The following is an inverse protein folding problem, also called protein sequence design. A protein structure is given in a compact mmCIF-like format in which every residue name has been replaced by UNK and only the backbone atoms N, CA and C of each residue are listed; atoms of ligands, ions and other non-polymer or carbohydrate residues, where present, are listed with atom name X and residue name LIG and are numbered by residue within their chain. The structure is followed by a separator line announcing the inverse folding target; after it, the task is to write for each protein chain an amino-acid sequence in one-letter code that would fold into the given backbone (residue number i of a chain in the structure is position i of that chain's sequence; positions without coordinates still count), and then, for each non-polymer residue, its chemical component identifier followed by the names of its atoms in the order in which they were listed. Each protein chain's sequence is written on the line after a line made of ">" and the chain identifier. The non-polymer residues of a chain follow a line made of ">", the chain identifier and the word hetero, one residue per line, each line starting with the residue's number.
data_IF_749407033555
#
_entry.id   IF_749407033555
#
_cell.length_a   1.000
_cell.length_b   1.000
_cell.length_c   1.000
_cell.angle_alpha   90.00
_cell.angle_beta   90.00
_cell.angle_gamma   90.00
#
_symmetry.space_group_name_H-M   'P 1'
#
loop_
_entity.id
_entity.type
_entity.pdbx_description
1 polymer ?
#
# COMPACT_ATOMS: atom_id res chain seq x y z
N UNK A 1 -74.90 34.11 -25.53
CA UNK A 1 -73.27 33.38 -25.42
C UNK A 1 -73.39 31.89 -26.54
N UNK A 2 -72.92 32.60 -27.79
CA UNK A 2 -72.30 31.59 -28.65
C UNK A 2 -71.48 30.60 -28.50
N UNK A 3 -71.76 29.18 -28.08
CA UNK A 3 -70.82 28.21 -27.94
C UNK A 3 -70.47 27.89 -29.73
N UNK A 4 -69.16 28.28 -29.84
CA UNK A 4 -68.77 27.82 -31.27
C UNK A 4 -67.96 26.22 -30.89
N UNK A 5 -69.06 25.25 -31.34
CA UNK A 5 -68.87 23.89 -31.86
C UNK A 5 -67.54 23.62 -32.53
N UNK A 6 -66.38 23.70 -32.22
CA UNK A 6 -65.25 23.31 -33.79
C UNK A 6 -65.94 21.93 -34.38
N UNK A 7 -66.30 21.94 -35.25
CA UNK A 7 -66.95 20.30 -36.13
C UNK A 7 -65.54 19.40 -36.01
N UNK A 8 -65.33 18.52 -35.21
CA UNK A 8 -64.23 17.79 -35.02
C UNK A 8 -64.48 16.79 -36.73
N UNK A 9 -63.99 16.85 -37.59
CA UNK A 9 -63.39 16.38 -38.72
C UNK A 9 -63.00 14.99 -38.55
N UNK A 10 -63.88 14.07 -38.66
CA UNK A 10 -63.05 12.85 -38.00
C UNK A 10 -61.26 12.15 -39.24
N UNK A 11 -60.60 12.53 -38.90
CA UNK A 11 -58.73 12.62 -39.11
C UNK A 11 -58.91 10.67 -39.92
N UNK A 12 -58.55 11.07 -41.71
CA UNK A 12 -58.59 10.43 -42.12
C UNK A 12 -57.09 9.31 -41.49
N UNK A 13 -57.28 8.27 -41.73
CA UNK A 13 -56.32 6.86 -41.57
C UNK A 13 -54.77 7.34 -41.49
N UNK A 14 -54.42 7.89 -42.99
CA UNK A 14 -52.84 8.68 -42.95
C UNK A 14 -52.81 10.13 -42.10
N UNK A 15 -53.43 10.44 -41.29
CA UNK A 15 -53.34 11.58 -40.70
C UNK A 15 -52.98 11.31 -39.35
N UNK A 16 -53.59 9.95 -38.67
CA UNK A 16 -53.16 9.11 -37.52
C UNK A 16 -51.76 8.40 -37.74
N UNK A 17 -51.34 7.77 -39.30
CA UNK A 17 -50.62 7.35 -39.31
C UNK A 17 -48.98 8.14 -39.32
N UNK A 18 -49.30 9.30 -39.55
CA UNK A 18 -48.08 10.39 -40.05
C UNK A 18 -48.00 11.00 -38.18
N UNK A 19 -48.80 11.02 -37.56
CA UNK A 19 -48.87 11.74 -35.93
C UNK A 19 -48.29 10.18 -35.33
N UNK A 20 -48.39 9.43 -35.18
CA UNK A 20 -47.60 8.22 -34.59
C UNK A 20 -46.65 7.89 -35.36
N UNK A 21 -45.85 8.31 -36.69
CA UNK A 21 -44.78 8.09 -37.06
C UNK A 21 -43.81 9.47 -36.61
N UNK A 22 -44.52 10.46 -36.62
CA UNK A 22 -43.54 12.01 -35.76
C UNK A 22 -43.44 11.77 -34.20
N UNK A 23 -44.14 11.09 -33.45
CA UNK A 23 -44.43 11.04 -31.99
C UNK A 23 -43.03 9.80 -31.82
N UNK A 24 -43.34 8.60 -32.48
CA UNK A 24 -42.26 7.31 -32.72
C UNK A 24 -40.87 8.07 -32.91
N UNK A 25 -40.59 8.67 -34.02
CA UNK A 25 -39.50 9.49 -34.71
C UNK A 25 -38.77 10.43 -33.50
N UNK A 26 -39.95 11.32 -33.20
CA UNK A 26 -39.20 12.00 -32.09
C UNK A 26 -38.82 11.60 -30.64
N UNK A 27 -39.48 10.68 -29.88
CA UNK A 27 -39.31 9.23 -28.71
C UNK A 27 -37.81 8.75 -29.42
N UNK A 28 -38.01 8.29 -30.37
CA UNK A 28 -36.52 7.06 -30.55
C UNK A 28 -35.24 8.12 -30.98
N UNK A 29 -35.37 9.52 -31.84
CA UNK A 29 -34.55 10.54 -31.96
C UNK A 29 -34.07 11.04 -30.57
N UNK A 30 -34.59 11.22 -29.72
CA UNK A 30 -34.19 11.86 -28.25
C UNK A 30 -33.72 10.34 -27.59
N UNK A 31 -34.04 9.66 -27.46
CA UNK A 31 -33.85 8.19 -27.06
C UNK A 31 -31.60 7.73 -27.74
N UNK A 32 -31.90 7.92 -28.83
CA UNK A 32 -30.94 7.78 -29.51
C UNK A 32 -29.72 9.14 -28.99
N UNK A 33 -30.07 9.70 -29.03
CA UNK A 33 -29.35 11.59 -28.68
C UNK A 33 -28.79 11.38 -27.10
N UNK A 34 -29.65 10.64 -26.32
CA UNK A 34 -29.65 10.94 -24.79
C UNK A 34 -27.94 9.29 -24.76
N UNK A 35 -28.57 8.27 -25.39
CA UNK A 35 -27.78 7.28 -25.64
C UNK A 35 -26.34 7.98 -26.15
N UNK A 36 -25.77 8.32 -27.01
CA UNK A 36 -24.56 9.01 -27.98
C UNK A 36 -24.19 9.91 -26.56
N UNK A 37 -24.69 11.03 -25.78
CA UNK A 37 -24.75 11.54 -25.16
C UNK A 37 -23.93 10.85 -23.94
N UNK A 38 -24.68 9.88 -23.37
CA UNK A 38 -23.69 8.65 -22.20
C UNK A 38 -22.69 8.66 -22.64
N UNK A 39 -22.53 7.51 -24.00
CA UNK A 39 -20.92 7.22 -24.69
C UNK A 39 -20.47 8.32 -24.27
N UNK A 40 -20.34 9.44 -24.28
CA UNK A 40 -19.83 10.85 -24.60
C UNK A 40 -19.33 11.39 -23.49
N UNK A 41 -20.20 10.95 -22.54
CA UNK A 41 -19.34 11.52 -21.52
C UNK A 41 -19.19 10.34 -20.56
N UNK A 42 -19.17 9.04 -20.76
CA UNK A 42 -18.42 7.82 -19.95
C UNK A 42 -17.35 7.60 -20.51
N UNK A 43 -17.18 7.91 -21.57
CA UNK A 43 -15.52 8.60 -22.63
C UNK A 43 -14.91 9.27 -21.57
N UNK A 44 -15.18 10.23 -21.89
CA UNK A 44 -15.01 11.61 -21.44
C UNK A 44 -14.40 11.47 -19.22
N UNK A 45 -15.03 10.45 -18.69
CA UNK A 45 -14.58 10.47 -17.40
C UNK A 45 -13.72 8.81 -17.39
N UNK A 46 -13.91 8.30 -18.37
CA UNK A 46 -12.58 7.16 -18.37
C UNK A 46 -11.30 7.63 -19.07
N UNK A 47 -11.28 8.77 -19.62
CA UNK A 47 -10.39 9.38 -20.19
C UNK A 47 -9.47 10.21 -18.53
N UNK A 48 -10.02 11.02 -18.06
CA UNK A 48 -9.62 11.17 -16.93
C UNK A 48 -9.46 10.12 -15.58
N UNK A 49 -10.00 9.00 -15.98
CA UNK A 49 -9.68 8.43 -14.82
C UNK A 49 -8.19 7.53 -15.13
N UNK A 50 -7.96 7.02 -16.57
CA UNK A 50 -6.83 6.92 -16.52
C UNK A 50 -5.95 8.10 -16.42
N UNK A 51 -6.08 9.45 -16.50
CA UNK A 51 -4.76 10.36 -16.19
C UNK A 51 -4.39 10.01 -14.76
N UNK A 52 -5.62 9.88 -13.62
CA UNK A 52 -5.40 10.26 -12.45
C UNK A 52 -4.51 8.79 -11.94
N UNK A 53 -5.19 7.50 -12.66
CA UNK A 53 -4.11 6.01 -12.33
C UNK A 53 -2.35 6.45 -13.27
N UNK A 54 -2.54 7.42 -13.66
CA UNK A 54 -0.81 7.34 -14.34
C UNK A 54 -0.48 8.15 -12.77
N UNK A 55 -0.83 8.69 -12.23
CA UNK A 55 -0.73 9.96 -11.24
C UNK A 55 -0.38 8.66 -10.03
N UNK A 56 -1.45 8.09 -9.91
CA UNK A 56 -1.16 7.14 -8.37
C UNK A 56 0.02 6.01 -9.06
N UNK A 57 0.11 5.31 -10.22
CA UNK A 57 1.15 4.73 -10.51
C UNK A 57 2.72 5.03 -10.28
N UNK A 58 2.81 6.99 -10.48
CA UNK A 58 3.80 7.36 -10.05
C UNK A 58 4.32 7.26 -8.58
N UNK A 59 3.08 7.54 -8.13
CA UNK A 59 3.18 7.62 -6.72
C UNK A 59 3.65 6.11 -5.74
N UNK A 60 2.87 5.50 -6.54
CA UNK A 60 2.89 3.98 -5.69
C UNK A 60 4.53 3.34 -6.46
N UNK A 61 5.42 3.77 -7.77
CA UNK A 61 6.93 3.01 -7.74
C UNK A 61 7.70 3.99 -6.91
N UNK A 62 7.15 5.35 -6.69
CA UNK A 62 8.09 6.11 -5.56
C UNK A 62 7.77 5.56 -3.72
N UNK A 63 7.14 4.84 -3.55
CA UNK A 63 6.94 4.38 -2.26
C UNK A 63 7.45 3.08 -2.46
N UNK A 64 7.28 1.99 -3.45
CA UNK A 64 8.45 0.89 -3.77
C UNK A 64 9.57 1.13 -3.49
N UNK A 65 9.98 2.40 -4.52
CA UNK A 65 11.34 2.19 -4.49
C UNK A 65 11.87 2.78 -3.18
N UNK A 66 11.09 3.95 -2.31
CA UNK A 66 11.90 3.80 -0.83
C UNK A 66 11.42 2.60 0.06
N UNK A 67 11.00 1.39 0.22
CA UNK A 67 10.26 0.18 0.93
C UNK A 67 11.35 -0.51 0.70
N UNK A 68 11.82 -0.54 -0.48
CA UNK A 68 12.99 -2.07 -1.16
C UNK A 68 14.19 -1.32 -0.46
N UNK A 69 14.60 0.07 -0.74
CA UNK A 69 15.96 0.38 -0.04
C UNK A 69 16.31 0.17 1.34
N UNK A 70 14.69 0.69 2.09
CA UNK A 70 14.88 0.37 3.34
C UNK A 70 15.06 -1.48 3.68
N UNK A 71 14.46 -2.14 3.20
CA UNK A 71 14.25 -3.43 3.25
C UNK A 71 15.75 -4.15 3.02
N UNK A 72 16.14 -3.80 1.78
CA UNK A 72 17.24 -4.11 1.32
C UNK A 72 19.09 -3.89 2.80
N UNK A 73 18.22 -2.39 3.32
CA UNK A 73 19.24 -2.32 4.41
C UNK A 73 19.27 -2.58 5.93
N UNK A 74 17.55 -3.43 6.14
CA UNK A 74 17.05 -4.53 6.71
C UNK A 74 18.03 -5.78 6.71
N UNK A 75 17.99 -6.36 5.58
CA UNK A 75 18.75 -7.33 5.09
C UNK A 75 20.32 -7.40 5.32
N UNK A 76 21.09 -6.32 5.64
CA UNK A 76 22.39 -6.12 5.65
C UNK A 76 22.47 -6.22 6.95
N UNK A 77 21.75 -5.70 7.55
CA UNK A 77 21.61 -5.54 9.26
C UNK A 77 21.77 -7.17 9.64
N UNK A 78 20.49 -7.43 9.08
CA UNK A 78 20.25 -8.87 9.75
C UNK A 78 21.64 -9.77 9.35
N UNK A 79 22.36 -9.62 7.86
CA UNK A 79 23.42 -10.66 7.72
C UNK A 79 24.99 -10.64 8.88
N UNK A 80 24.53 -9.07 9.27
CA UNK A 80 25.78 -8.68 10.01
C UNK A 80 25.31 -9.34 11.16
N UNK A 81 24.23 -9.42 11.84
CA UNK A 81 23.94 -10.31 12.67
C UNK A 81 23.60 -11.49 12.93
N UNK A 82 23.47 -12.22 11.59
CA UNK A 82 24.13 -13.19 11.57
C UNK A 82 25.68 -13.45 11.94
N UNK A 83 26.13 -13.17 11.24
CA UNK A 83 27.92 -13.16 11.46
C UNK A 83 28.31 -12.93 13.00
N UNK A 84 27.66 -11.77 13.48
CA UNK A 84 28.10 -11.61 15.02
C UNK A 84 28.06 -13.15 15.78
N UNK A 85 26.93 -12.95 15.30
CA UNK A 85 26.19 -14.65 16.17
C UNK A 85 27.01 -15.62 15.96
N UNK A 86 27.08 -15.67 14.14
CA UNK A 86 27.79 -17.32 13.79
C UNK A 86 29.69 -16.87 14.56
N UNK A 87 30.16 -15.74 14.77
CA UNK A 87 31.69 -15.93 14.95
C UNK A 87 31.73 -15.30 16.49
N UNK A 88 31.34 -14.59 17.64
CA UNK A 88 31.24 -14.10 18.79
C UNK A 88 30.66 -15.80 19.52
N UNK A 89 32.24 -15.47 20.47
CA UNK A 89 32.52 -16.95 21.32
C UNK A 89 31.11 -16.34 22.48
N UNK A 90 31.27 -15.20 23.00
CA UNK A 90 30.25 -14.90 24.33
C UNK A 90 29.33 -13.94 23.89
N UNK A 91 28.25 -14.03 23.64
CA UNK A 91 27.24 -12.89 22.83
C UNK A 91 27.01 -11.60 24.29
N UNK A 92 26.86 -10.71 23.64
CA UNK A 92 26.68 -9.03 24.21
C UNK A 92 25.22 -8.98 24.29
N UNK A 93 24.35 -8.67 25.23
CA UNK A 93 22.75 -8.35 25.06
C UNK A 93 22.37 -6.84 24.63
N UNK A 94 23.38 -6.22 24.83
CA UNK A 94 23.83 -4.46 24.09
C UNK A 94 23.66 -4.94 22.58
N UNK A 95 24.60 -5.64 22.08
CA UNK A 95 25.36 -5.93 20.81
C UNK A 95 23.84 -6.63 20.29
N UNK A 96 23.85 -7.39 20.84
CA UNK A 96 22.66 -8.91 20.14
C UNK A 96 21.09 -7.44 19.63
N UNK A 97 21.27 -7.26 20.94
CA UNK A 97 19.51 -5.74 20.48
C UNK A 97 20.15 -4.53 19.34
N UNK A 98 21.08 -4.64 19.11
CA UNK A 98 21.24 -3.65 18.62
C UNK A 98 21.80 -4.03 16.78
N UNK A 99 21.81 -5.47 16.73
CA UNK A 99 21.74 -6.18 15.49
C UNK A 99 20.56 -6.72 15.38
N UNK A 100 19.66 -6.82 16.15
CA UNK A 100 18.32 -7.57 15.68
C UNK A 100 17.18 -6.29 15.80
N UNK A 101 17.00 -5.36 15.08
CA UNK A 101 16.13 -4.49 14.77
C UNK A 101 14.78 -5.20 14.37
N UNK A 102 13.35 -4.99 14.84
CA UNK A 102 12.10 -4.91 15.02
C UNK A 102 10.93 -4.28 14.10
N UNK A 103 11.99 -3.39 13.09
CA UNK A 103 11.08 -2.58 11.96
C UNK A 103 10.63 -2.93 10.77
N UNK A 104 9.42 -3.22 10.64
CA UNK A 104 8.61 -3.36 9.68
C UNK A 104 8.42 -2.04 8.85
N UNK A 105 8.45 -2.19 7.35
CA UNK A 105 8.54 -1.27 6.42
C UNK A 105 7.11 -1.83 5.51
N UNK A 106 6.00 -1.25 5.45
CA UNK A 106 4.81 -1.44 4.55
C UNK A 106 4.83 -0.43 3.11
N UNK A 107 4.16 -1.36 2.44
CA UNK A 107 4.44 -0.65 1.02
C UNK A 107 1.81 -0.66 1.51
N UNK A 108 1.81 0.10 1.28
CA UNK A 108 0.37 0.48 1.00
C UNK A 108 0.14 1.15 -0.01
N UNK A 109 -0.15 0.48 -1.13
CA UNK A 109 -0.24 0.80 -2.44
C UNK A 109 -1.90 1.97 -2.64
N UNK A 110 -1.64 2.55 -3.30
CA UNK A 110 -2.54 3.74 -3.90
C UNK A 110 -3.17 3.05 -4.43
N UNK A 111 -4.74 2.63 -4.71
CA UNK A 111 -5.12 2.26 -5.23
C UNK A 111 -6.53 2.61 -5.91
N UNK A 112 -7.49 3.87 -4.93
CA UNK A 112 -8.25 4.41 -4.81
C UNK A 112 -9.16 5.26 -6.33
N UNK A 113 -7.73 5.69 -7.08
CA UNK A 113 -8.60 5.53 -8.85
C UNK A 113 -8.85 3.81 -9.60
N UNK A 114 -8.16 2.77 -9.26
CA UNK A 114 -8.47 2.07 -9.84
C UNK A 114 -9.90 1.50 -8.66
N UNK A 115 -10.06 1.50 -7.58
CA UNK A 115 -11.34 0.94 -6.82
C UNK A 115 -12.43 1.87 -7.50
N UNK A 116 -12.27 2.76 -7.42
CA UNK A 116 -13.20 3.63 -8.27
C UNK A 116 -13.69 3.22 -9.37
N UNK A 117 -12.92 3.09 -10.11
CA UNK A 117 -12.76 2.58 -11.60
C UNK A 117 -13.55 1.06 -11.76
N UNK A 118 -13.10 0.33 -10.62
CA UNK A 118 -13.77 -0.80 -10.41
C UNK A 118 -15.35 -0.80 -9.77
N UNK A 119 -15.25 0.31 -8.98
CA UNK A 119 -17.17 0.15 -8.37
C UNK A 119 -18.04 1.25 -9.07
N UNK A 120 -17.35 1.70 -9.88
CA UNK A 120 -18.50 2.62 -11.19
C UNK A 120 -18.58 1.60 -12.21
N UNK A 121 -18.12 1.16 -12.53
CA UNK A 121 -17.75 -0.18 -13.75
C UNK A 121 -17.11 0.55 -14.45
N UNK A 122 -16.70 1.51 -14.66
CA UNK A 122 -15.83 2.50 -15.66
C UNK A 122 -14.64 1.40 -16.72
N UNK A 123 -14.53 0.58 -16.01
CA UNK A 123 -13.46 -0.61 -16.77
C UNK A 123 -14.02 -0.98 -17.66
N UNK A 124 -15.20 -1.06 -17.76
CA UNK A 124 -16.28 -1.84 -19.16
C UNK A 124 -16.19 -0.18 -20.40
N UNK A 125 -15.77 0.60 -20.17
CA UNK A 125 -15.19 1.64 -21.39
C UNK A 125 -13.87 1.21 -21.57
N UNK A 126 -13.51 1.11 -21.52
CA UNK A 126 -11.77 0.46 -21.66
C UNK A 126 -11.89 -0.31 -22.61
N UNK A 127 -12.13 0.20 -24.46
CA UNK A 127 -12.17 -0.34 -25.28
C UNK A 127 -11.06 -1.22 -25.56
N UNK A 128 -9.67 -1.36 -25.29
CA UNK A 128 -8.45 -1.50 -25.62
C UNK A 128 -8.12 -2.50 -24.56
N UNK A 129 -8.32 -3.67 -24.90
CA UNK A 129 -8.11 -5.07 -24.09
C UNK A 129 -6.55 -5.24 -23.52
N UNK A 130 -5.70 -4.49 -24.66
CA UNK A 130 -4.21 -4.48 -23.69
C UNK A 130 -3.86 -3.49 -22.73
N UNK A 131 -4.76 -2.37 -22.86
CA UNK A 131 -4.72 -1.38 -21.74
C UNK A 131 -5.58 -2.09 -20.38
N UNK A 132 -6.41 -2.76 -20.75
CA UNK A 132 -7.57 -3.18 -19.69
C UNK A 132 -6.51 -4.28 -18.85
N UNK A 133 -6.24 -4.95 -20.06
CA UNK A 133 -5.18 -6.27 -18.76
C UNK A 133 -3.88 -5.91 -18.18
N UNK A 134 -3.41 -4.66 -18.65
CA UNK A 134 -2.61 -4.30 -18.16
C UNK A 134 -2.36 -3.36 -16.96
N UNK A 135 -3.95 -3.14 -16.74
CA UNK A 135 -4.36 -2.42 -15.72
C UNK A 135 -4.63 -3.23 -14.43
N UNK A 136 -5.52 -3.91 -14.81
CA UNK A 136 -6.09 -5.61 -14.08
C UNK A 136 -4.68 -6.32 -13.72
N UNK A 137 -3.27 -6.28 -14.53
CA UNK A 137 -2.21 -6.91 -13.60
C UNK A 137 -1.44 -6.47 -12.95
N UNK A 138 -1.31 -4.73 -13.05
CA UNK A 138 -0.89 -4.03 -12.18
C UNK A 138 -1.77 -3.76 -10.92
N UNK A 139 -2.74 -3.59 -10.65
CA UNK A 139 -3.76 -4.00 -9.79
C UNK A 139 -3.69 -4.76 -8.82
N UNK A 140 -3.34 -6.28 -9.59
CA UNK A 140 -3.37 -7.68 -8.91
C UNK A 140 -1.57 -7.78 -8.25
N UNK A 141 -0.62 -7.03 -9.18
CA UNK A 141 0.43 -7.15 -8.58
C UNK A 141 0.88 -6.20 -7.02
N UNK A 142 0.30 -5.38 -7.29
CA UNK A 142 0.17 -4.17 -6.39
C UNK A 142 -0.34 -5.29 -5.05
N UNK A 143 -1.35 -5.51 -5.40
CA UNK A 143 -2.07 -6.06 -4.19
C UNK A 143 -1.06 -7.59 -3.86
N UNK A 144 -0.88 -8.31 -4.26
CA UNK A 144 0.22 -9.32 -3.72
C UNK A 144 1.68 -8.78 -3.23
N UNK A 145 2.28 -7.60 -3.83
CA UNK A 145 3.26 -6.88 -3.03
C UNK A 145 2.46 -6.31 -1.55
N UNK A 146 1.24 -5.39 -1.32
CA UNK A 146 1.04 -5.38 -0.27
C UNK A 146 1.06 -6.05 0.72
N UNK A 147 0.50 -7.56 0.32
CA UNK A 147 -0.25 -8.68 1.07
C UNK A 147 1.24 -9.27 1.84
N UNK A 148 2.53 -9.47 1.03
CA UNK A 148 3.76 -9.60 1.92
C UNK A 148 4.17 -8.85 2.71
N UNK A 149 4.29 -7.44 2.75
CA UNK A 149 4.72 -6.25 3.19
C UNK A 149 3.69 -6.41 4.37
N UNK A 150 2.73 -5.94 4.18
CA UNK A 150 1.77 -5.55 5.68
C UNK A 150 1.11 -6.58 6.34
N UNK A 151 0.93 -7.63 5.62
CA UNK A 151 0.29 -8.92 6.74
C UNK A 151 0.84 -9.83 6.66
N UNK A 152 2.27 -10.56 5.88
CA UNK A 152 2.66 -11.74 6.12
C UNK A 152 4.12 -11.32 6.98
N UNK A 153 4.93 -10.43 6.85
CA UNK A 153 5.92 -9.47 7.85
C UNK A 153 5.73 -9.11 9.15
N UNK A 154 4.35 -8.55 8.99
CA UNK A 154 3.80 -8.14 10.25
C UNK A 154 3.94 -9.43 11.34
N UNK A 155 2.87 -10.29 10.59
CA UNK A 155 2.31 -11.51 11.57
C UNK A 155 3.99 -12.14 12.07
N UNK A 156 4.40 -12.43 10.88
CA UNK A 156 5.77 -12.85 11.73
C UNK A 156 6.49 -11.84 12.27
N UNK A 157 6.94 -11.03 12.12
CA UNK A 157 7.36 -10.02 13.20
C UNK A 157 6.70 -9.36 14.61
N UNK A 158 5.44 -9.51 14.27
CA UNK A 158 4.51 -9.43 16.06
C UNK A 158 4.42 -11.19 16.44
N UNK A 159 4.75 -11.95 16.09
CA UNK A 159 4.37 -13.14 16.59
C UNK A 159 5.81 -13.69 16.62
N UNK A 160 6.19 -14.78 16.14
CA UNK A 160 7.29 -15.42 15.99
C UNK A 160 8.91 -14.68 16.59
N UNK A 161 8.91 -14.12 15.43
CA UNK A 161 10.24 -12.83 15.57
C UNK A 161 10.10 -12.18 17.31
N UNK A 162 8.99 -11.41 17.60
CA UNK A 162 8.87 -11.35 18.95
C UNK A 162 9.06 -12.36 20.32
N UNK A 163 8.17 -13.28 19.59
CA UNK A 163 8.68 -14.28 20.88
C UNK A 163 10.91 -14.26 21.66
N UNK A 164 11.05 -14.42 20.37
CA UNK A 164 12.61 -15.09 20.57
C UNK A 164 13.13 -13.48 21.21
N UNK A 165 12.76 -12.63 20.34
CA UNK A 165 13.23 -11.23 20.67
C UNK A 165 13.27 -10.81 22.58
N UNK A 166 11.52 -11.53 22.84
CA UNK A 166 11.30 -10.94 24.04
C UNK A 166 11.97 -11.87 25.33
N UNK A 167 12.09 -13.32 24.87
CA UNK A 167 12.74 -14.12 25.62
C UNK A 167 14.64 -13.76 25.75
N UNK A 168 14.66 -13.48 25.03
CA UNK A 168 16.40 -12.82 25.27
C UNK A 168 16.89 -11.59 25.49
N UNK A 169 16.30 -10.36 24.98
CA UNK A 169 16.35 -9.13 25.26
C UNK A 169 15.91 -8.98 26.86
N UNK A 170 17.06 -8.42 27.44
CA UNK A 170 16.39 -7.83 28.71
C UNK A 170 15.36 -6.49 28.58
N UNK A 171 14.47 -6.71 29.45
CA UNK A 171 13.21 -5.38 29.13
C UNK A 171 14.28 -3.93 29.22
N UNK A 172 14.89 -3.96 30.50
CA UNK A 172 15.74 -2.92 30.28
C UNK A 172 16.62 -2.32 29.46
N UNK A 173 16.71 -3.10 28.22
CA UNK A 173 17.74 -2.33 27.14
C UNK A 173 16.30 -1.60 25.96
N UNK A 174 15.06 -2.82 25.76
CA UNK A 174 14.26 -2.46 25.35
C UNK A 174 13.42 -1.14 25.79
N UNK A 175 13.32 -0.76 27.00
CA UNK A 175 12.90 0.44 27.63
C UNK A 175 14.12 1.10 27.33
N UNK A 176 15.25 1.68 27.54
CA UNK A 176 16.41 2.48 27.15
C UNK A 176 16.05 3.14 25.51
N UNK A 177 16.13 1.81 25.18
CA UNK A 177 15.67 2.22 23.67
C UNK A 177 14.78 3.01 23.23
N UNK A 178 13.81 2.36 23.81
CA UNK A 178 11.85 3.36 23.46
C UNK A 178 12.65 4.27 24.19
N UNK A 179 13.28 5.20 24.95
CA UNK A 179 13.55 6.36 25.59
C UNK A 179 14.45 6.77 24.63
N UNK A 180 15.36 6.65 24.50
CA UNK A 180 16.05 6.98 23.30
C UNK A 180 15.70 7.63 21.95
N UNK A 181 14.53 6.70 21.60
CA UNK A 181 14.14 6.55 20.39
C UNK A 181 12.87 7.86 20.23
N UNK A 182 11.90 7.99 21.70
CA UNK A 182 11.10 9.55 22.08
C UNK A 182 11.97 10.26 22.28
N UNK A 183 13.16 10.56 22.68
CA UNK A 183 13.69 11.65 23.29
C UNK A 183 14.61 12.43 22.19
N UNK A 184 14.09 11.74 20.93
CA UNK A 184 14.81 12.57 19.74
C UNK A 184 16.61 12.24 18.62
N UNK A 185 16.76 11.24 19.19
CA UNK A 185 18.34 10.80 19.24
C UNK A 185 17.77 9.44 17.84
N UNK A 186 17.07 9.34 17.28
CA UNK A 186 16.67 8.33 16.59
C UNK A 186 15.27 8.72 15.63
N UNK A 187 13.96 9.46 15.67
CA UNK A 187 13.19 9.41 15.00
C UNK A 187 12.44 10.93 14.94
N UNK A 188 12.74 11.11 13.59
CA UNK A 188 12.12 12.25 13.02
C UNK A 188 10.73 12.05 12.45
N UNK A 189 10.21 11.92 13.87
CA UNK A 189 8.70 11.98 13.59
C UNK A 189 8.21 13.70 13.49
N UNK A 190 7.88 13.94 12.56
CA UNK A 190 6.93 15.47 12.38
C UNK A 190 6.33 15.94 13.41
N UNK A 191 7.01 16.29 14.15
CA UNK A 191 7.08 17.46 15.49
C UNK A 191 5.20 17.88 15.41
N UNK A 192 5.56 18.53 14.62
CA UNK A 192 4.04 19.45 14.66
C UNK A 192 2.83 18.64 15.49
N UNK A 193 2.46 17.60 14.77
CA UNK A 193 0.93 16.89 14.76
C UNK A 193 0.80 15.92 15.81
N UNK A 194 2.41 15.40 16.29
CA UNK A 194 2.22 14.00 17.17
C UNK A 194 3.05 14.77 19.07
N UNK A 195 3.50 15.73 18.74
CA UNK A 195 4.40 16.19 20.08
C UNK A 195 2.88 16.72 21.14
N UNK A 196 1.92 17.24 21.12
CA UNK A 196 0.83 17.36 21.83
C UNK A 196 0.11 16.33 22.65
N UNK A 197 0.62 15.08 22.25
CA UNK A 197 -0.63 13.73 22.90
C UNK A 197 0.72 12.83 23.74
N UNK A 198 1.75 13.27 23.60
CA UNK A 198 2.37 11.50 24.02
C UNK A 198 3.72 12.18 24.72
N UNK A 199 4.14 13.33 25.26
CA UNK A 199 6.04 13.84 26.26
C UNK A 199 4.90 14.40 26.93
N UNK A 200 4.60 14.97 27.98
CA UNK A 200 4.92 15.57 29.39
C UNK A 200 6.35 15.07 29.83
N UNK A 201 6.58 16.58 29.94
CA UNK A 201 8.24 16.26 30.52
C UNK A 201 8.38 15.35 31.78
N UNK A 202 7.11 15.07 32.33
CA UNK A 202 6.93 14.65 33.56
C UNK A 202 7.36 12.72 33.13
N UNK A 203 6.88 12.75 31.88
CA UNK A 203 6.87 11.22 31.31
C UNK A 203 8.13 10.80 31.31
N UNK A 204 9.00 12.00 30.59
CA UNK A 204 10.53 11.57 30.60
C UNK A 204 11.21 11.38 31.66
N UNK A 205 10.73 12.00 32.45
CA UNK A 205 11.75 11.85 34.35
C UNK A 205 11.03 11.04 34.77
N UNK A 206 10.03 10.03 34.68
CA UNK A 206 9.88 8.29 35.11
C UNK A 206 10.43 7.43 34.03
N UNK A 207 11.30 7.63 33.02
CA UNK A 207 11.87 6.88 32.57
C UNK A 207 13.62 6.76 32.84
N UNK A 208 13.81 7.88 33.49
CA UNK A 208 15.51 8.36 33.99
C UNK A 208 15.95 7.67 34.48
N UNK A 209 15.43 6.59 35.79
CA UNK A 209 15.85 5.43 36.29
C UNK A 209 16.55 4.30 35.44
N UNK A 210 16.31 4.50 34.02
CA UNK A 210 16.73 3.45 33.61
C UNK A 210 18.61 3.70 32.50
N UNK A 211 18.73 4.76 32.88
CA UNK A 211 20.47 5.31 32.94
C UNK A 211 21.07 4.28 33.63
N UNK A 212 20.96 3.77 34.61
CA UNK A 212 21.60 2.95 35.27
C UNK A 212 21.31 1.74 35.08
N UNK A 213 21.06 1.21 33.80
CA UNK A 213 21.10 -0.15 33.64
C UNK A 213 22.78 -0.55 32.86
N UNK A 214 23.29 -1.44 33.15
CA UNK A 214 24.79 -1.86 32.87
C UNK A 214 24.59 -2.28 31.76
N UNK A 215 25.37 -1.66 30.69
CA UNK A 215 26.04 -1.69 29.58
C UNK A 215 26.15 -2.72 29.18
N UNK A 216 27.20 -3.55 30.23
CA UNK A 216 27.94 -4.88 29.86
C UNK A 216 27.34 -6.15 29.96
N UNK A 217 26.11 -6.77 29.39
CA UNK A 217 25.64 -8.14 29.53
C UNK A 217 25.61 -9.08 29.36
N UNK A 218 27.64 -9.57 29.20
CA UNK A 218 27.91 -10.54 28.11
C UNK A 218 27.70 -12.20 29.12
N UNK A 219 26.91 -12.76 28.08
CA UNK A 219 25.77 -14.26 29.02
C UNK A 219 27.05 -15.37 28.60
N UNK A 220 27.06 -16.37 29.63
CA UNK A 220 27.34 -17.12 29.29
C UNK A 220 27.67 -18.14 27.98
N UNK A 221 28.85 -18.86 28.22
CA UNK A 221 28.57 -20.30 27.18
C UNK A 221 27.54 -20.64 26.63
N UNK A 222 27.03 -21.07 27.83
CA UNK A 222 25.65 -22.14 27.35
C UNK A 222 24.78 -21.53 27.25
N UNK A 223 24.29 -19.51 27.68
CA UNK A 223 23.41 -19.06 27.14
C UNK A 223 23.40 -18.40 25.74
N UNK A 224 25.00 -18.03 25.23
CA UNK A 224 25.35 -17.63 24.13
C UNK A 224 24.91 -18.78 23.15
N UNK A 225 25.41 -19.97 23.34
CA UNK A 225 24.95 -21.10 22.43
C UNK A 225 23.28 -21.07 21.96
N UNK A 226 22.42 -21.22 23.34
CA UNK A 226 20.85 -21.33 23.39
C UNK A 226 20.85 -19.81 22.61
N UNK A 227 21.26 -18.54 22.81
CA UNK A 227 20.67 -17.06 21.76
C UNK A 227 20.99 -17.65 20.45
N UNK A 228 22.38 -17.94 20.20
CA UNK A 228 22.24 -18.48 19.01
C UNK A 228 21.29 -19.44 18.14
N UNK A 229 21.53 -20.46 18.43
CA UNK A 229 20.34 -21.22 18.09
C UNK A 229 18.74 -20.67 18.29
N UNK A 230 18.31 -19.90 18.90
CA UNK A 230 17.06 -19.23 19.16
C UNK A 230 16.63 -18.45 17.83
N UNK A 231 17.91 -17.22 17.63
CA UNK A 231 18.41 -16.20 16.84
C UNK A 231 18.15 -16.56 15.18
N UNK A 232 18.99 -17.73 14.83
CA UNK A 232 19.71 -17.98 13.93
C UNK A 232 18.67 -18.26 13.09
N UNK A 233 17.81 -19.31 12.94
CA UNK A 233 16.92 -19.31 12.28
C UNK A 233 15.62 -18.35 12.38
N UNK A 234 15.08 -17.75 13.08
CA UNK A 234 14.33 -16.52 12.71
C UNK A 234 14.71 -15.79 11.98
N UNK A 235 16.03 -14.88 12.15
CA UNK A 235 16.77 -14.31 10.97
C UNK A 235 17.11 -14.77 9.84
N UNK A 236 17.06 -15.41 9.40
CA UNK A 236 17.38 -16.36 8.33
C UNK A 236 15.98 -16.42 7.15
N UNK A 237 14.98 -16.58 8.37
CA UNK A 237 13.59 -16.93 7.78
C UNK A 237 13.24 -15.28 7.44
N UNK A 238 13.27 -14.48 8.02
CA UNK A 238 13.01 -12.66 8.40
C UNK A 238 14.07 -12.45 7.15
N UNK A 239 15.22 -12.51 7.25
CA UNK A 239 15.71 -12.14 5.60
C UNK A 239 14.90 -12.85 4.26
N UNK A 240 14.38 -14.09 4.27
CA UNK A 240 13.79 -14.44 3.38
C UNK A 240 12.46 -14.13 2.73
N UNK A 241 11.48 -13.47 4.04
CA UNK A 241 10.57 -12.77 3.59
C UNK A 241 10.99 -11.14 3.01
N UNK A 242 11.74 -10.66 3.68
CA UNK A 242 12.28 -9.45 3.01
C UNK A 242 12.74 -9.35 1.59
N UNK A 243 13.58 -10.14 1.25
CA UNK A 243 14.20 -10.76 -0.24
C UNK A 243 12.73 -10.92 -1.07
N UNK A 244 11.77 -11.71 -0.47
CA UNK A 244 10.47 -12.39 -0.96
C UNK A 244 9.80 -10.58 -1.09
N UNK A 245 9.84 -9.84 -0.43
CA UNK A 245 8.70 -8.68 -0.51
C UNK A 245 9.66 -7.50 -1.31
N UNK A 246 10.77 -7.83 -1.46
CA UNK A 246 11.62 -7.02 -2.64
C UNK A 246 11.52 -6.98 -3.81
N UNK A 247 10.72 -8.75 -4.11
CA UNK A 247 10.88 -9.23 -5.41
C UNK A 247 9.71 -9.14 -5.89
N UNK A 248 8.35 -9.15 -5.23
CA UNK A 248 7.18 -8.75 -5.31
C UNK A 248 6.75 -7.59 -5.89
N UNK A 249 7.67 -6.63 -4.87
CA UNK A 249 7.33 -5.08 -4.82
C UNK A 249 8.22 -4.94 -6.69
N UNK A 250 9.31 -5.57 -6.96
CA UNK A 250 9.85 -5.41 -8.35
C UNK A 250 9.00 -5.67 -9.56
N UNK A 251 8.07 -6.64 -9.13
CA UNK A 251 7.25 -7.22 -10.00
C UNK A 251 5.77 -5.79 -10.32
N UNK A 252 5.71 -5.37 -9.34
CA UNK A 252 4.45 -4.12 -9.35
C UNK A 252 5.55 -3.32 -9.68
N UNK A 253 6.31 -2.73 -9.37
CA UNK A 253 6.90 -1.92 -10.39
C UNK A 253 7.04 -1.99 -11.51
N UNK A 254 7.50 -3.20 -12.02
CA UNK A 254 7.96 -3.44 -13.53
C UNK A 254 6.13 -3.04 -14.42
N UNK A 255 5.39 -3.91 -13.55
CA UNK A 255 4.35 -4.02 -14.40
C UNK A 255 3.46 -2.47 -14.66
N UNK A 256 3.69 -1.62 -13.25
CA UNK A 256 3.37 -0.09 -13.36
C UNK A 256 4.12 0.27 -14.48
N UNK A 257 5.37 0.18 -14.47
CA UNK A 257 6.63 0.99 -15.90
C UNK A 257 5.77 0.39 -17.20
N UNK A 258 5.63 -0.86 -17.45
CA UNK A 258 4.77 -1.23 -18.67
C UNK A 258 3.35 -0.60 -18.77
N UNK A 259 2.94 -0.40 -17.73
CA UNK A 259 1.65 0.35 -18.15
C UNK A 259 1.00 1.49 -18.24
N UNK A 260 2.67 2.73 -17.66
CA UNK A 260 2.88 3.87 -18.13
C UNK A 260 3.44 3.86 -19.44
N UNK A 261 3.66 3.70 -19.59
CA UNK A 261 4.73 3.29 -21.30
C UNK A 261 3.47 2.95 -22.01
N UNK A 262 2.91 2.03 -22.40
CA UNK A 262 1.91 1.77 -22.93
C UNK A 262 0.73 3.21 -23.11
N UNK A 263 0.52 3.65 -21.80
CA UNK A 263 -0.48 4.52 -21.71
C UNK A 263 -0.27 6.39 -22.43
N UNK A 264 1.46 6.19 -22.33
CA UNK A 264 2.08 7.52 -23.04
C UNK A 264 2.44 7.00 -24.65
N UNK A 265 2.40 5.91 -25.27
CA UNK A 265 2.30 6.08 -26.36
C UNK A 265 1.11 5.86 -27.47
N UNK A 266 -0.34 5.78 -26.51
CA UNK A 266 -1.78 6.26 -27.14
C UNK A 266 -1.82 7.65 -27.17
N UNK A 267 -1.22 7.91 -25.96
CA UNK A 267 -1.93 9.77 -26.06
C UNK A 267 -0.81 10.69 -27.33
N UNK A 268 -0.25 9.66 -28.30
CA UNK A 268 0.63 10.20 -29.79
C UNK A 268 0.54 9.63 -30.64
#
# INVERSE_FOLDING_TARGET
>A
MEVHHHSHHPKKWKEYFTEFFMLFAAVTLGFLAENLREVYIEKERSHELILQLKADIHNNIKLIDSVVMRDQTLVKEFDTAMMYLATTKLIDGDSLYDNTPANVFRFLSKNDTYDQMKSSASLRYIKDSVLLNKILTYASDCAAAEARSSSMEVEFVTGEYAIVLNKWQPNSVAAKRMYDERSGNGIVVNREKTSQLLINDENIKFLSPLNNVPKDKTYSMEKSEQIRNAFMPVLQRRTGFLLNTVRFMGVAKQSGLSLLEYIEKQEH
#
